data_IF_798627749584
#
_entry.id   IF_798627749584
#
_cell.length_a   1.000
_cell.length_b   1.000
_cell.length_c   1.000
_cell.angle_alpha   90.00
_cell.angle_beta   90.00
_cell.angle_gamma   90.00
#
_symmetry.space_group_name_H-M   'P 1'
#
loop_
_entity.id
_entity.type
_entity.pdbx_description
1 polymer ?
#
# COMPACT_ATOMS: atom_id res chain seq x y z
N UNK A 1 -9.10 0.31 -10.54
CA UNK A 1 -10.54 -0.28 -10.54
C UNK A 1 -10.80 -0.89 -8.63
N UNK A 2 -9.02 -1.80 -8.24
CA UNK A 2 -9.39 -2.32 -7.04
C UNK A 2 -9.16 -1.26 -5.90
N UNK A 3 -8.68 0.08 -5.91
CA UNK A 3 -8.68 0.94 -4.64
C UNK A 3 -9.76 1.77 -5.17
N UNK A 4 -10.84 1.53 -5.84
CA UNK A 4 -12.38 2.17 -6.51
C UNK A 4 -12.91 1.90 -5.83
N UNK A 5 -12.80 0.31 -5.40
CA UNK A 5 -14.12 -0.57 -4.56
C UNK A 5 -13.62 -0.60 -3.29
N UNK A 6 -12.51 -0.54 -2.85
CA UNK A 6 -11.72 -0.25 -1.71
C UNK A 6 -12.26 0.73 -0.44
N UNK A 7 -12.42 1.74 -1.63
CA UNK A 7 -12.41 3.28 -0.94
C UNK A 7 -14.38 3.70 0.00
N UNK A 8 -15.23 3.09 -0.38
CA UNK A 8 -16.16 2.92 0.12
C UNK A 8 -16.55 4.55 0.50
N UNK A 9 -17.62 4.75 1.38
CA UNK A 9 -17.89 6.18 1.34
C UNK A 9 -16.98 6.84 2.59
N UNK A 10 -16.04 7.06 2.13
CA UNK A 10 -14.94 7.91 3.53
C UNK A 10 -15.39 9.23 3.51
N UNK A 11 -15.82 9.05 4.62
CA UNK A 11 -15.68 10.90 5.37
C UNK A 11 -14.98 11.77 6.26
N UNK A 12 -13.83 11.34 5.98
CA UNK A 12 -12.74 11.20 6.66
C UNK A 12 -11.02 11.14 6.07
N UNK A 13 -10.15 11.91 6.53
CA UNK A 13 -9.08 11.96 5.72
C UNK A 13 -8.28 10.58 5.71
N UNK A 14 -7.99 9.88 4.56
CA UNK A 14 -7.06 9.03 3.91
C UNK A 14 -6.01 9.15 3.72
N UNK A 15 -5.38 7.77 4.97
CA UNK A 15 -3.77 8.26 4.74
C UNK A 15 -3.34 7.18 4.22
N UNK A 16 -2.17 7.08 3.14
CA UNK A 16 -1.60 5.78 2.37
C UNK A 16 -0.29 5.88 2.52
N UNK A 17 0.11 4.68 3.23
CA UNK A 17 1.50 4.15 3.17
C UNK A 17 1.82 3.01 2.28
N UNK A 18 2.92 3.41 1.65
CA UNK A 18 3.13 2.14 0.52
C UNK A 18 4.67 2.43 0.41
N UNK A 19 4.74 0.74 1.12
CA UNK A 19 6.48 0.18 1.08
C UNK A 19 6.62 -0.58 -0.59
N UNK A 20 7.77 -0.11 -1.31
CA UNK A 20 7.93 -0.58 -2.55
C UNK A 20 9.23 -0.15 -2.98
N UNK A 21 10.15 -1.14 -3.68
CA UNK A 21 11.22 -1.34 -4.38
C UNK A 21 12.30 0.32 -4.74
N UNK A 22 13.06 1.06 -4.06
CA UNK A 22 13.27 2.28 -4.77
C UNK A 22 13.70 2.70 -6.21
N UNK A 23 13.87 1.21 -6.68
CA UNK A 23 13.95 1.26 -8.67
C UNK A 23 12.87 0.96 -9.20
N UNK A 24 12.01 0.65 -8.84
CA UNK A 24 9.93 0.73 -8.94
C UNK A 24 9.81 1.62 -9.51
N UNK A 25 9.92 2.66 -7.85
CA UNK A 25 9.26 4.08 -7.94
C UNK A 25 9.62 4.93 -8.64
N UNK A 26 11.31 4.73 -8.86
CA UNK A 26 11.82 5.86 -9.64
C UNK A 26 11.46 5.74 -11.18
N UNK A 27 11.59 3.90 -11.86
CA UNK A 27 11.03 3.86 -12.74
C UNK A 27 9.49 4.35 -13.43
N UNK A 28 8.66 4.04 -12.53
CA UNK A 28 7.60 4.77 -12.74
C UNK A 28 7.36 5.94 -12.48
N UNK A 29 8.14 6.66 -11.62
CA UNK A 29 7.97 8.14 -11.85
C UNK A 29 7.18 8.23 -10.11
N UNK A 30 7.82 8.84 -9.30
CA UNK A 30 7.23 9.54 -7.80
C UNK A 30 5.82 10.65 -7.96
N UNK A 31 6.38 11.27 -8.90
CA UNK A 31 5.00 12.37 -9.03
C UNK A 31 3.45 11.79 -9.97
N UNK A 32 3.88 10.94 -10.83
CA UNK A 32 3.19 10.06 -11.65
C UNK A 32 2.47 8.99 -10.75
N UNK A 33 3.25 8.27 -9.84
CA UNK A 33 2.65 7.36 -8.43
C UNK A 33 1.63 8.17 -7.85
N UNK A 34 1.92 9.44 -7.30
CA UNK A 34 1.04 10.58 -6.29
C UNK A 34 -0.17 10.58 -7.03
N UNK A 35 -0.08 11.08 -8.09
CA UNK A 35 -0.91 11.93 -8.88
C UNK A 35 -1.73 10.69 -9.24
N UNK A 36 -1.22 9.46 -9.40
CA UNK A 36 -2.57 8.51 -9.70
C UNK A 36 -3.41 7.94 -8.70
N UNK A 37 -2.63 7.92 -7.69
CA UNK A 37 -3.16 7.31 -6.08
C UNK A 37 -4.06 8.50 -5.82
N UNK A 38 -3.85 9.78 -5.63
CA UNK A 38 -4.56 10.97 -5.11
C UNK A 38 -5.86 11.16 -6.25
N UNK A 39 -5.94 10.81 -7.85
CA UNK A 39 -6.33 11.36 -9.06
C UNK A 39 -7.72 10.27 -8.69
N UNK A 40 -7.42 8.96 -7.92
CA UNK A 40 -8.29 7.78 -8.09
C UNK A 40 -9.06 7.73 -7.33
N UNK A 41 -8.55 8.43 -6.18
CA UNK A 41 -8.85 7.72 -4.49
C UNK A 41 -10.17 9.46 -4.66
N UNK A 42 -9.91 10.63 -4.63
CA UNK A 42 -10.03 11.58 -4.84
C UNK A 42 -11.65 12.02 -5.37
N UNK A 43 -11.47 11.07 -7.15
CA UNK A 43 -12.72 10.83 -7.45
C UNK A 43 -14.00 10.13 -6.72
N UNK A 44 -13.56 8.86 -6.33
CA UNK A 44 -14.08 7.91 -5.84
C UNK A 44 -14.65 8.18 -4.70
N UNK A 45 -13.73 8.77 -3.25
CA UNK A 45 -14.49 9.33 -2.47
C UNK A 45 -14.90 10.82 -1.65
N UNK A 46 -14.16 11.29 -2.83
CA UNK A 46 -14.69 12.75 -2.59
C UNK A 46 -13.39 13.56 -1.59
N UNK A 47 -12.25 12.52 -1.15
CA UNK A 47 -11.45 13.21 -0.17
C UNK A 47 -10.32 12.66 -0.73
N UNK A 48 -9.02 13.85 -0.92
CA UNK A 48 -7.95 13.86 -1.82
C UNK A 48 -7.10 13.14 -0.53
N UNK A 49 -6.49 12.11 -0.13
CA UNK A 49 -5.36 11.38 0.21
C UNK A 49 -4.43 11.86 0.52
N UNK A 50 -3.47 11.98 1.09
CA UNK A 50 -1.79 11.72 2.17
C UNK A 50 -1.77 10.67 1.33
N UNK A 51 -0.20 10.69 0.61
CA UNK A 51 0.54 9.50 -0.33
C UNK A 51 2.10 9.71 0.77
N UNK A 52 2.65 8.72 1.44
CA UNK A 52 3.53 8.72 1.59
C UNK A 52 4.53 6.96 1.21
N UNK A 53 5.57 7.20 0.50
CA UNK A 53 6.52 6.14 -0.10
C UNK A 53 7.71 5.90 1.01
N UNK A 54 7.58 4.90 1.44
CA UNK A 54 8.88 4.29 1.91
C UNK A 54 9.87 3.35 1.22
N UNK A 55 10.84 3.37 0.64
CA UNK A 55 11.28 2.69 -0.28
C UNK A 55 12.59 1.96 0.42
N UNK A 56 13.16 1.02 -0.14
CA UNK A 56 14.33 0.24 -0.78
C UNK A 56 14.64 -0.35 -1.28
N UNK A 57 15.62 -0.34 -1.96
CA UNK A 57 16.69 -1.70 -2.95
C UNK A 57 17.09 -2.85 -1.96
N UNK A 58 17.10 -2.75 -0.72
CA UNK A 58 16.86 -4.07 0.08
C UNK A 58 15.93 -4.84 0.21
N UNK A 59 15.65 -6.53 -0.50
CA UNK A 59 14.96 -7.26 -0.70
C UNK A 59 14.04 -7.28 0.93
N UNK A 60 15.39 -7.80 1.88
CA UNK A 60 14.77 -7.44 3.34
C UNK A 60 14.02 -7.15 4.30
N UNK A 61 13.89 -5.64 3.26
CA UNK A 61 13.16 -4.58 3.68
C UNK A 61 12.20 -4.12 3.46
N UNK A 62 10.95 -4.66 2.47
CA UNK A 62 10.53 -4.54 1.48
C UNK A 62 9.75 -5.67 1.64
N UNK A 63 8.62 -5.90 2.29
CA UNK A 63 7.92 -7.66 1.97
C UNK A 63 7.68 -8.25 0.37
N UNK A 64 8.03 -9.52 0.50
CA UNK A 64 8.04 -9.94 -0.94
C UNK A 64 6.30 -9.63 -1.43
N UNK A 65 5.95 -11.03 -0.33
CA UNK A 65 4.14 -10.72 -0.29
C UNK A 65 3.68 -9.23 -0.86
N UNK A 66 2.33 -9.42 -1.56
CA UNK A 66 1.79 -7.95 -1.72
C UNK A 66 0.83 -7.95 -0.71
N UNK A 67 0.39 -6.72 -0.02
CA UNK A 67 -0.87 -6.58 0.67
C UNK A 67 -1.42 -5.45 0.51
N UNK A 68 -2.45 -5.38 0.65
CA UNK A 68 -3.26 -4.43 0.84
C UNK A 68 -3.91 -4.45 2.41
N UNK A 69 -3.80 -3.50 3.32
CA UNK A 69 -4.26 -3.54 4.82
C UNK A 69 -4.97 -2.33 4.96
N UNK A 70 -6.53 -2.46 5.52
CA UNK A 70 -7.24 -1.13 5.62
C UNK A 70 -7.72 -1.30 7.21
N UNK A 71 -8.38 -0.44 7.44
CA UNK A 71 -8.92 -1.01 8.93
C UNK A 71 -9.59 -2.07 9.28
N UNK A 72 -10.06 -2.24 8.27
CA UNK A 72 -11.41 -3.67 8.06
C UNK A 72 -11.28 -4.63 7.25
N UNK A 73 -10.40 -4.45 6.19
CA UNK A 73 -9.69 -5.67 5.63
C UNK A 73 -8.45 -6.03 5.34
N UNK A 74 -7.98 -7.09 5.42
CA UNK A 74 -6.82 -7.49 4.50
C UNK A 74 -6.73 -8.35 2.98
N UNK A 75 -5.92 -7.50 2.31
CA UNK A 75 -6.19 -8.31 0.88
C UNK A 75 -4.36 -8.62 0.44
N UNK A 76 -4.53 -9.95 0.04
CA UNK A 76 -3.57 -10.53 -0.16
C UNK A 76 -3.35 -10.69 -1.64
N UNK A 77 -2.14 -10.68 -2.10
CA UNK A 77 -2.01 -11.06 -3.78
C UNK A 77 -0.96 -12.03 -3.65
N UNK A 78 -0.61 -13.23 -4.29
CA UNK A 78 0.55 -14.14 -3.91
C UNK A 78 1.20 -13.71 -5.38
N UNK A 79 1.06 -13.18 -6.09
CA UNK A 79 1.89 -12.84 -6.79
C UNK A 79 2.03 -11.03 -7.31
N UNK A 80 1.21 -10.01 -8.05
CA UNK A 80 1.28 -9.15 -8.48
C UNK A 80 -0.12 -8.63 -7.95
N UNK A 81 -0.82 -7.41 -7.84
CA UNK A 81 -1.79 -6.97 -8.38
C UNK A 81 -2.39 -6.51 -9.69
N UNK A 82 -1.95 -7.36 -10.61
CA UNK A 82 -1.51 -7.33 -12.05
C UNK A 82 -3.46 -8.18 -12.56
N UNK A 83 -4.34 -8.23 -12.10
CA UNK A 83 -5.86 -9.09 -12.45
C UNK A 83 -6.28 -8.16 -13.85
N UNK A 84 -5.69 -7.24 -13.86
CA UNK A 84 -6.72 -6.26 -14.90
C UNK A 84 -5.62 -5.83 -15.77
N UNK A 85 -5.49 -5.73 -17.30
CA UNK A 85 -4.62 -5.04 -18.31
C UNK A 85 -4.91 -3.42 -18.14
N UNK A 86 -4.18 -2.63 -18.72
CA UNK A 86 -3.99 -1.16 -18.86
C UNK A 86 -5.43 -0.47 -19.50
N UNK A 87 -6.22 -1.95 -20.31
CA UNK A 87 -7.73 -2.06 -20.82
C UNK A 87 -8.68 -1.70 -19.59
N UNK A 88 -8.34 -2.31 -18.40
CA UNK A 88 -9.32 -3.25 -17.24
C UNK A 88 -9.81 -4.50 -17.94
N UNK A 89 -9.02 -5.19 -18.88
CA UNK A 89 -9.96 -6.55 -18.94
C UNK A 89 -9.09 -7.23 -17.87
N UNK A 90 -9.61 -8.71 -17.68
CA UNK A 90 -9.11 -9.60 -16.62
C UNK A 90 -8.06 -10.14 -17.47
N UNK A 91 -7.15 -10.27 -16.68
CA UNK A 91 -5.84 -11.10 -17.13
C UNK A 91 -6.62 -12.96 -16.92
N UNK A 92 -6.25 -13.85 -17.54
CA UNK A 92 -6.66 -15.09 -17.72
C UNK A 92 -5.71 -15.90 -16.70
N UNK A 93 -4.46 -15.71 -16.35
CA UNK A 93 -3.65 -16.00 -15.26
C UNK A 93 -2.97 -15.80 -13.95
N UNK A 94 -4.00 -14.38 -13.74
CA UNK A 94 -3.91 -13.68 -12.19
C UNK A 94 -3.66 -14.73 -11.18
N UNK A 95 -2.88 -14.65 -10.38
CA UNK A 95 -3.07 -15.10 -9.32
C UNK A 95 -3.72 -14.85 -7.95
N UNK A 96 -4.13 -16.02 -6.98
CA UNK A 96 -5.30 -16.07 -6.16
C UNK A 96 -5.08 -14.44 -5.64
N UNK A 97 -6.51 -14.17 -5.38
CA UNK A 97 -6.53 -12.88 -4.58
C UNK A 97 -7.48 -13.02 -3.37
N UNK A 98 -7.34 -12.80 -2.26
CA UNK A 98 -7.85 -13.21 -0.88
C UNK A 98 -7.98 -12.29 -0.42
N UNK A 99 -9.27 -12.11 0.24
CA UNK A 99 -9.64 -10.63 1.14
C UNK A 99 -10.26 -11.23 2.62
N UNK A 100 -9.45 -11.13 3.37
CA UNK A 100 -9.68 -11.23 5.14
C UNK A 100 -10.61 -9.95 6.18
N UNK A 101 -11.06 -10.31 6.81
CA UNK A 101 -11.89 -9.44 7.72
C UNK A 101 -11.06 -9.47 8.87
N UNK A 102 -10.86 -7.95 9.00
CA UNK A 102 -9.97 -7.74 10.44
C UNK A 102 -11.13 -8.18 11.62
N UNK A 103 -12.33 -8.37 11.60
CA UNK A 103 -12.67 -8.26 12.80
C UNK A 103 -12.61 -10.51 12.49
N UNK A 104 -11.86 -11.25 12.19
CA UNK A 104 -11.47 -12.31 11.80
C UNK A 104 -9.69 -12.33 13.20
N UNK A 105 -9.90 -13.08 14.50
CA UNK A 105 -8.85 -13.38 15.43
C UNK A 105 -7.71 -13.45 14.70
N UNK A 106 -7.32 -14.28 14.15
CA UNK A 106 -6.27 -14.58 13.44
C UNK A 106 -6.00 -13.65 12.33
N UNK A 107 -6.98 -13.07 11.73
CA UNK A 107 -6.82 -11.83 10.36
C UNK A 107 -5.72 -11.15 11.26
N UNK A 108 -6.62 -10.90 12.22
CA UNK A 108 -6.28 -9.50 13.06
C UNK A 108 -4.28 -9.68 13.77
N UNK A 109 -4.13 -10.56 14.79
CA UNK A 109 -3.15 -11.07 14.83
C UNK A 109 -2.00 -11.19 13.34
N UNK A 110 -2.06 -11.44 12.59
CA UNK A 110 -1.40 -11.62 11.81
C UNK A 110 -1.20 -10.56 11.12
N UNK A 111 -2.14 -9.42 10.75
CA UNK A 111 -1.59 -7.78 10.56
C UNK A 111 -1.09 -7.28 11.84
N UNK A 112 -1.20 -7.31 13.11
CA UNK A 112 -0.68 -6.65 13.66
C UNK A 112 0.88 -6.59 13.89
N UNK A 113 1.41 -8.22 13.57
CA UNK A 113 3.16 -8.98 13.41
C UNK A 113 2.99 -8.23 12.05
N UNK A 114 2.78 -7.94 11.51
CA UNK A 114 3.16 -7.72 9.98
C UNK A 114 3.25 -5.98 10.08
N UNK A 115 2.59 -5.73 10.88
CA UNK A 115 2.84 -4.19 10.88
C UNK A 115 4.00 -3.46 12.04
N UNK A 116 4.21 -4.44 12.55
CA UNK A 116 5.44 -4.36 13.68
C UNK A 116 6.45 -4.59 12.84
N UNK A 117 6.82 -5.38 11.94
CA UNK A 117 7.48 -5.46 11.01
C UNK A 117 8.08 -4.57 9.81
N UNK A 118 6.81 -4.06 9.60
CA UNK A 118 6.57 -3.08 8.45
C UNK A 118 7.38 -1.43 9.61
N UNK A 119 7.25 -1.52 10.43
CA UNK A 119 7.66 0.14 11.40
C UNK A 119 9.04 -0.74 11.85
N UNK A 120 10.13 -1.57 11.71
CA UNK A 120 10.91 -2.52 11.97
C UNK A 120 11.94 -2.50 10.69
N UNK A 121 10.92 -2.41 9.82
CA UNK A 121 11.65 -1.90 8.37
C UNK A 121 12.03 -0.35 7.85
N UNK A 122 10.68 0.08 8.38
CA UNK A 122 10.43 1.71 8.01
C UNK A 122 11.56 2.41 9.04
N UNK A 123 11.79 2.23 10.41
CA UNK A 123 12.79 2.49 11.49
C UNK A 123 14.60 2.22 10.68
N UNK A 124 15.06 0.74 10.37
CA UNK A 124 15.82 0.76 9.54
C UNK A 124 16.41 1.87 8.20
N UNK A 125 15.35 1.49 7.39
CA UNK A 125 15.61 2.41 6.15
C UNK A 125 15.79 4.03 6.84
N UNK A 126 14.86 4.40 7.31
CA UNK A 126 15.66 6.06 8.51
C UNK A 126 16.59 6.33 8.68
N UNK A 127 17.32 5.24 9.57
CA UNK A 127 18.84 4.89 9.87
C UNK A 127 19.58 4.93 8.73
N UNK A 128 19.29 4.23 7.48
CA UNK A 128 20.25 4.52 6.52
C UNK A 128 20.04 5.95 5.34
N UNK A 129 19.48 6.11 5.36
CA UNK A 129 19.07 7.10 4.46
C UNK A 129 17.50 8.06 4.66
N UNK A 130 16.97 9.01 5.02
CA UNK A 130 16.45 10.10 5.18
C UNK A 130 15.45 9.85 3.74
N UNK A 131 16.24 9.97 2.58
CA UNK A 131 15.62 10.34 1.40
C UNK A 131 15.10 9.29 1.06
N UNK A 132 14.46 8.21 1.97
CA UNK A 132 13.86 7.05 1.27
C UNK A 132 12.33 7.18 1.51
N UNK A 133 12.08 7.99 2.34
CA UNK A 133 11.03 8.45 2.89
C UNK A 133 10.16 9.84 1.77
N UNK A 134 9.31 9.59 0.97
CA UNK A 134 8.62 10.60 0.32
C UNK A 134 7.47 10.67 0.22
N UNK A 135 7.08 11.99 0.88
CA UNK A 135 5.26 12.11 1.05
C UNK A 135 5.08 12.74 2.39
N UNK A 136 3.96 12.60 2.65
CA UNK A 136 3.46 13.42 3.69
C UNK A 136 3.72 13.14 5.16
N UNK A 137 4.29 11.90 5.43
CA UNK A 137 4.53 11.32 6.68
C UNK A 137 3.55 11.25 7.22
N UNK A 138 2.24 10.49 6.91
CA UNK A 138 1.27 10.42 8.12
C UNK A 138 1.03 9.24 8.17
N UNK A 139 0.12 8.83 9.12
CA UNK A 139 -0.19 7.33 9.12
C UNK A 139 -0.55 7.20 10.44
N UNK A 140 -1.92 6.16 10.82
CA UNK A 140 -2.05 5.21 11.66
C UNK A 140 -1.33 4.51 12.29
N UNK A 141 -0.62 3.72 11.27
CA UNK A 141 -0.24 2.48 11.38
C UNK A 141 1.66 2.32 11.51
N UNK A 142 2.31 3.60 10.71
CA UNK A 142 3.45 3.41 10.80
C UNK A 142 3.49 4.82 11.70
N UNK A 143 4.46 5.16 12.43
CA UNK A 143 4.93 6.26 13.49
C UNK A 143 6.15 6.62 12.69
N UNK A 144 5.81 7.51 12.15
CA UNK A 144 7.24 8.53 11.13
C UNK A 144 7.81 9.38 12.24
#
# INVERSE_FOLDING_TARGET
PLMTVLAGKVKKRINIVVFTKSKTLLEFGVDKATSIIKDTLEKTTGVKPNVTFVTSNDNDKIPHDRFIITNYRLIRSGDSFLYFNTKGKKITNGGALDIDSMANHETYTFVQSLLEKLQTSYNDIVQLNKDMVIGSKESKYIIF
#
